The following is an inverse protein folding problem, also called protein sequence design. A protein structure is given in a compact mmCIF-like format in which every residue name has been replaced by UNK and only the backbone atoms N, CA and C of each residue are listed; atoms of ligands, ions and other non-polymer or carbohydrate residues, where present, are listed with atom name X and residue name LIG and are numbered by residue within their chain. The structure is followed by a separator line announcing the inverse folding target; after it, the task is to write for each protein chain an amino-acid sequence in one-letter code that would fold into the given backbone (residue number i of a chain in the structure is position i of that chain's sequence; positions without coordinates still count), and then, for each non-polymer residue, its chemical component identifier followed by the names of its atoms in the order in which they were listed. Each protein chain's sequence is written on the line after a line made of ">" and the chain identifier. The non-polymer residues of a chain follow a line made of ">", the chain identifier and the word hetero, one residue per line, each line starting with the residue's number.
data_IF_547266256134
#
_entry.id   IF_547266256134
#
_cell.length_a   1.000
_cell.length_b   1.000
_cell.length_c   1.000
_cell.angle_alpha   90.00
_cell.angle_beta   90.00
_cell.angle_gamma   90.00
#
_symmetry.space_group_name_H-M   'P 1'
#
loop_
_entity.id
_entity.type
_entity.pdbx_description
1 polymer ?
#
# COMPACT_ATOMS: atom_id res chain seq x y z
N UNK A 1 12.10 -28.80 41.50
CA UNK A 1 13.86 -27.94 41.70
C UNK A 1 13.46 -26.52 40.69
N UNK A 2 13.28 -26.28 39.64
CA UNK A 2 12.76 -25.38 38.64
C UNK A 2 11.95 -24.39 39.75
N UNK A 3 10.62 -24.71 40.07
CA UNK A 3 9.62 -24.02 40.45
C UNK A 3 9.74 -23.75 41.55
N UNK A 4 10.41 -23.84 42.59
CA UNK A 4 10.95 -23.71 43.98
C UNK A 4 12.77 -22.15 43.94
N UNK A 5 12.89 -22.48 42.40
CA UNK A 5 14.35 -21.20 42.45
C UNK A 5 13.26 -20.02 41.79
N UNK A 6 12.38 -20.23 41.19
CA UNK A 6 11.51 -19.62 40.48
C UNK A 6 10.89 -18.93 41.51
N UNK A 7 10.49 -18.85 42.52
CA UNK A 7 9.94 -18.96 43.48
C UNK A 7 10.63 -18.01 44.84
N UNK A 8 12.18 -18.30 44.72
CA UNK A 8 12.96 -17.79 45.42
C UNK A 8 13.45 -16.42 44.95
N UNK A 9 13.64 -16.16 43.72
CA UNK A 9 13.55 -14.67 43.22
C UNK A 9 12.63 -14.19 43.10
N UNK A 10 11.16 -14.24 43.44
CA UNK A 10 9.76 -13.72 43.57
C UNK A 10 10.01 -12.90 44.35
N UNK A 11 10.65 -13.67 45.62
CA UNK A 11 10.74 -12.42 47.09
C UNK A 11 11.58 -11.98 47.28
N UNK A 12 12.40 -11.84 46.37
CA UNK A 12 13.44 -10.53 46.55
C UNK A 12 13.85 -9.39 45.56
N UNK A 13 13.09 -8.64 46.58
CA UNK A 13 12.82 -7.01 45.65
C UNK A 13 13.52 -6.78 45.28
N UNK A 14 14.84 -6.73 45.22
CA UNK A 14 15.87 -6.29 44.42
C UNK A 14 16.27 -6.75 43.08
N UNK A 15 15.86 -8.54 43.11
CA UNK A 15 16.03 -8.81 42.14
C UNK A 15 14.60 -8.42 40.60
N UNK A 16 13.80 -8.35 41.67
CA UNK A 16 12.65 -8.12 40.64
C UNK A 16 12.70 -6.30 39.81
N UNK A 17 13.46 -5.68 40.27
CA UNK A 17 14.00 -4.18 40.44
C UNK A 17 14.82 -4.44 38.58
N UNK A 18 15.84 -5.46 38.89
CA UNK A 18 16.75 -5.80 37.79
C UNK A 18 16.49 -6.27 36.51
N UNK A 19 15.33 -7.36 36.76
CA UNK A 19 14.57 -8.35 36.05
C UNK A 19 13.63 -7.24 35.31
N UNK A 20 13.12 -6.25 36.07
CA UNK A 20 12.04 -5.13 35.54
C UNK A 20 12.88 -4.12 34.38
N UNK A 21 13.77 -3.84 34.90
CA UNK A 21 14.88 -2.92 33.50
C UNK A 21 15.20 -3.42 32.52
N UNK A 22 15.93 -5.11 32.13
CA UNK A 22 16.09 -5.60 31.74
C UNK A 22 15.21 -6.19 30.96
N UNK A 23 14.08 -6.01 30.96
CA UNK A 23 12.87 -6.01 30.12
C UNK A 23 12.52 -4.82 30.04
N UNK A 24 12.44 -4.26 30.32
CA UNK A 24 12.01 -2.26 30.31
C UNK A 24 12.53 -2.17 28.93
N UNK A 25 14.33 -1.92 28.41
CA UNK A 25 14.95 -2.29 27.44
C UNK A 25 14.34 -2.42 25.81
N UNK A 26 14.17 -3.86 25.73
CA UNK A 26 13.70 -4.58 24.86
C UNK A 26 12.27 -3.73 24.54
N UNK A 27 11.12 -3.85 25.71
CA UNK A 27 9.71 -3.20 25.55
C UNK A 27 9.91 -1.75 24.82
N UNK A 28 11.25 -0.77 25.48
CA UNK A 28 10.90 0.34 24.94
C UNK A 28 10.74 0.63 23.52
N UNK A 29 12.32 -0.19 23.17
CA UNK A 29 12.90 -0.19 21.54
C UNK A 29 11.23 -0.94 20.36
N UNK A 30 10.90 -2.43 21.10
CA UNK A 30 9.55 -2.84 20.65
C UNK A 30 8.33 -1.73 20.72
N UNK A 31 8.41 -1.08 21.59
CA UNK A 31 7.15 -0.02 21.68
C UNK A 31 7.92 1.17 20.52
N UNK A 32 8.51 1.82 20.64
CA UNK A 32 9.32 2.49 19.93
C UNK A 32 8.76 2.47 17.98
N UNK A 33 9.59 1.48 17.71
CA UNK A 33 9.33 0.34 16.78
C UNK A 33 7.72 0.43 16.09
N UNK A 34 7.09 -0.13 17.07
CA UNK A 34 5.70 -0.70 16.82
C UNK A 34 4.92 1.05 16.30
N UNK A 35 5.46 1.76 17.04
CA UNK A 35 4.95 3.23 17.10
C UNK A 35 5.00 4.23 15.50
N UNK A 36 6.78 3.87 15.43
CA UNK A 36 7.23 4.08 13.88
C UNK A 36 6.32 3.63 12.58
N UNK A 37 6.13 2.03 12.78
CA UNK A 37 5.54 1.75 12.11
C UNK A 37 4.33 2.03 11.40
N UNK A 38 3.46 2.49 13.07
CA UNK A 38 2.18 2.96 13.24
C UNK A 38 1.89 4.17 12.19
N UNK A 39 2.69 5.40 12.42
CA UNK A 39 2.65 6.47 12.02
C UNK A 39 3.24 6.59 10.59
N UNK A 40 3.61 5.10 10.24
CA UNK A 40 4.55 5.40 8.62
C UNK A 40 2.90 5.72 7.68
N UNK A 41 2.11 4.47 7.65
CA UNK A 41 0.80 4.85 6.83
C UNK A 41 0.12 5.82 7.30
N UNK A 42 0.06 6.78 8.04
CA UNK A 42 -0.78 8.08 8.26
C UNK A 42 -0.23 8.59 7.22
N UNK A 43 0.97 8.77 6.80
CA UNK A 43 1.45 9.54 5.63
C UNK A 43 1.69 9.13 4.12
N UNK A 44 1.28 8.10 4.28
CA UNK A 44 1.24 7.39 2.98
C UNK A 44 0.35 8.37 1.80
N UNK A 45 -0.98 9.40 2.69
CA UNK A 45 -2.03 9.95 2.10
C UNK A 45 -1.35 11.01 1.47
N UNK A 46 -0.15 11.47 1.55
CA UNK A 46 0.40 12.53 1.56
C UNK A 46 1.41 12.25 0.06
N UNK A 47 1.73 10.97 -0.40
CA UNK A 47 2.73 10.37 -0.91
C UNK A 47 1.98 10.63 -2.45
N UNK A 48 2.41 11.03 -3.49
CA UNK A 48 1.34 11.79 -4.90
C UNK A 48 2.14 10.12 -6.16
N UNK A 49 0.86 10.15 -6.40
CA UNK A 49 0.45 8.86 -7.15
C UNK A 49 -0.30 9.68 -8.56
N UNK A 50 0.44 8.43 -9.72
CA UNK A 50 -0.28 9.41 -10.68
C UNK A 50 -1.61 8.21 -11.13
N UNK A 51 -2.32 8.34 -11.94
CA UNK A 51 -3.25 7.20 -12.31
C UNK A 51 -3.45 7.14 -13.93
N UNK A 52 -2.98 6.99 -14.89
CA UNK A 52 -3.25 7.00 -16.21
C UNK A 52 -4.58 6.11 -16.61
N UNK A 53 -5.52 6.71 -17.49
CA UNK A 53 -6.64 5.87 -17.51
C UNK A 53 -7.37 5.55 -19.21
N UNK A 54 -6.56 4.85 -19.77
CA UNK A 54 -6.78 4.23 -21.42
C UNK A 54 -7.65 3.88 -21.60
N UNK A 55 -8.45 3.26 -20.91
CA UNK A 55 -10.31 2.97 -20.53
C UNK A 55 -11.12 3.21 -21.75
N UNK A 56 -11.43 3.25 -22.70
CA UNK A 56 -12.28 3.44 -23.49
C UNK A 56 -13.54 3.43 -22.89
N UNK A 57 -14.50 2.41 -22.25
CA UNK A 57 -15.14 2.00 -21.90
C UNK A 57 -15.97 0.84 -22.95
N UNK A 58 -16.59 0.66 -23.40
CA UNK A 58 -17.57 -0.43 -23.89
C UNK A 58 -19.02 -0.38 -24.22
N UNK A 59 -20.05 -0.37 -24.30
CA UNK A 59 -21.58 -0.73 -24.77
C UNK A 59 -21.85 -1.92 -24.99
N UNK A 60 -22.55 -2.62 -23.35
CA UNK A 60 -23.11 -3.98 -23.87
C UNK A 60 -24.52 -4.01 -23.76
N UNK A 61 -25.34 -4.57 -24.51
CA UNK A 61 -27.21 -4.70 -23.92
C UNK A 61 -27.70 -3.29 -23.93
N UNK A 62 -27.22 -2.47 -24.51
CA UNK A 62 -27.59 -0.76 -24.53
C UNK A 62 -26.95 0.38 -23.50
N UNK A 63 -26.00 -0.75 -22.57
CA UNK A 63 -26.04 0.20 -21.39
C UNK A 63 -24.52 0.38 -21.52
N UNK A 64 -24.03 1.64 -21.22
CA UNK A 64 -22.47 2.33 -21.41
C UNK A 64 -21.85 1.75 -19.73
N UNK A 65 -20.63 0.52 -19.94
CA UNK A 65 -19.60 0.05 -19.52
C UNK A 65 -18.66 0.68 -19.39
N UNK A 66 -18.09 1.51 -18.08
CA UNK A 66 -16.96 1.91 -17.82
C UNK A 66 -15.94 1.56 -16.82
N UNK A 67 -15.67 0.61 -16.38
CA UNK A 67 -14.85 -0.17 -15.84
C UNK A 67 -13.45 0.62 -15.08
N UNK A 68 -13.32 1.43 -16.14
CA UNK A 68 -11.87 1.59 -16.17
C UNK A 68 -11.88 3.26 -15.44
N UNK A 69 -13.39 4.21 -15.57
CA UNK A 69 -13.70 5.08 -15.07
C UNK A 69 -14.17 4.95 -13.32
N UNK A 70 -14.88 3.69 -13.09
CA UNK A 70 -15.57 3.49 -11.75
C UNK A 70 -14.06 3.27 -11.06
N UNK A 71 -13.19 2.44 -11.54
CA UNK A 71 -12.12 2.34 -11.26
C UNK A 71 -11.41 3.65 -10.35
N UNK A 72 -11.06 4.18 -11.56
CA UNK A 72 -10.35 5.97 -11.09
C UNK A 72 -11.23 6.52 -10.28
N UNK A 73 -12.68 6.54 -10.41
CA UNK A 73 -13.25 7.20 -8.93
C UNK A 73 -13.62 6.63 -7.79
N UNK A 74 -12.75 5.11 -7.56
CA UNK A 74 -12.94 4.57 -6.42
C UNK A 74 -11.68 4.92 -5.68
N UNK A 75 -10.72 4.94 -6.53
CA UNK A 75 -9.02 5.34 -6.25
C UNK A 75 -8.91 6.49 -5.93
N UNK A 76 -9.47 7.51 -6.48
CA UNK A 76 -9.84 9.02 -6.20
C UNK A 76 -10.27 9.35 -4.70
N UNK A 77 -11.60 8.13 -4.31
CA UNK A 77 -11.95 8.23 -3.02
C UNK A 77 -11.54 7.49 -2.15
N UNK A 78 -10.69 7.03 -2.33
CA UNK A 78 -9.44 6.16 -1.19
C UNK A 78 -8.26 7.31 -0.74
N UNK A 79 -8.46 7.55 0.44
CA UNK A 79 -7.80 8.99 0.95
C UNK A 79 -6.10 7.40 1.65
N UNK A 80 -5.83 6.68 0.44
CA UNK A 80 -4.81 5.94 0.24
C UNK A 80 -3.03 6.56 0.17
N UNK A 81 -3.62 7.07 -1.25
CA UNK A 81 -2.42 7.69 -1.54
C UNK A 81 -2.96 9.65 -2.41
N UNK A 82 -2.05 10.07 -2.19
CA UNK A 82 -2.84 11.57 -3.35
C UNK A 82 -2.28 11.12 -4.66
N UNK A 83 -3.40 10.33 -5.26
CA UNK A 83 -3.64 10.39 -6.95
C UNK A 83 -4.11 11.44 -7.63
N UNK A 84 -3.38 11.28 -8.83
CA UNK A 84 -3.18 12.67 -9.76
C UNK A 84 -3.60 11.90 -11.37
N UNK A 85 -4.64 11.95 -12.05
CA UNK A 85 -5.26 11.79 -13.09
C UNK A 85 -4.48 12.79 -14.40
N UNK A 86 -3.13 11.83 -14.97
CA UNK A 86 -2.61 12.47 -15.73
C UNK A 86 -2.32 10.96 -17.15
N UNK A 87 -1.54 12.52 -18.51
CA UNK A 87 -1.31 11.73 -19.30
C UNK A 87 -0.08 10.05 -18.74
N UNK A 88 -0.10 9.45 -20.03
CA UNK A 88 0.58 8.61 -20.02
C UNK A 88 2.36 9.04 -20.31
N UNK A 89 2.43 10.18 -20.65
CA UNK A 89 3.54 11.16 -21.11
C UNK A 89 4.13 11.72 -20.03
N UNK A 90 2.93 12.21 -19.08
CA UNK A 90 3.24 13.12 -18.26
C UNK A 90 3.34 12.43 -16.72
N UNK A 91 2.56 11.11 -16.46
CA UNK A 91 3.07 9.97 -15.60
C UNK A 91 4.43 9.19 -15.45
N UNK A 92 4.63 8.87 -16.60
CA UNK A 92 6.24 8.32 -16.96
C UNK A 92 7.57 9.42 -16.68
N UNK A 93 6.89 10.73 -17.21
CA UNK A 93 8.07 11.97 -16.75
C UNK A 93 8.12 12.18 -15.01
N UNK A 94 6.94 11.97 -14.32
CA UNK A 94 7.05 12.82 -12.67
C UNK A 94 7.52 11.21 -12.38
N UNK A 95 7.24 10.25 -12.84
CA UNK A 95 8.09 8.99 -12.34
C UNK A 95 9.12 9.26 -12.29
N UNK A 96 9.77 9.25 -13.37
CA UNK A 96 11.50 9.76 -13.49
C UNK A 96 11.78 10.62 -12.56
N UNK A 97 11.26 11.33 -12.80
CA UNK A 97 11.59 12.93 -11.76
C UNK A 97 11.55 12.93 -10.51
N UNK A 98 10.62 11.88 -10.16
CA UNK A 98 10.67 11.40 -8.41
C UNK A 98 9.50 12.66 -7.58
N UNK A 99 8.23 13.57 -9.19
CA UNK A 99 7.45 14.15 -8.61
C UNK A 99 5.88 12.78 -8.41
N UNK A 100 6.13 11.61 -8.83
CA UNK A 100 5.24 10.68 -8.66
C UNK A 100 6.05 9.41 -7.78
N UNK A 101 5.85 8.77 -7.02
CA UNK A 101 6.33 7.60 -6.68
C UNK A 101 5.55 6.48 -6.90
N UNK A 102 4.22 5.80 -7.95
CA UNK A 102 3.62 5.25 -8.36
C UNK A 102 3.16 5.69 -9.36
N UNK A 103 2.74 5.27 -10.85
CA UNK A 103 1.75 4.97 -11.64
C UNK A 103 1.08 3.80 -11.71
N UNK A 104 -0.08 3.79 -12.19
CA UNK A 104 -1.04 3.40 -12.48
C UNK A 104 -1.51 3.24 -13.64
N UNK A 105 -1.41 2.11 -14.72
CA UNK A 105 -2.03 2.01 -15.74
C UNK A 105 -3.07 1.19 -16.15
N UNK A 106 -4.21 1.70 -16.49
CA UNK A 106 -5.21 1.08 -16.75
C UNK A 106 -5.70 0.67 -18.48
N UNK A 107 -5.27 -0.32 -18.60
CA UNK A 107 -4.97 -0.25 -20.18
C UNK A 107 -6.51 -0.19 -21.09
N UNK A 108 -6.28 0.04 -22.17
CA UNK A 108 -7.57 0.25 -23.21
C UNK A 108 -8.92 -0.70 -23.47
N UNK A 109 -8.39 -2.23 -22.73
CA UNK A 109 -9.57 -3.15 -22.95
C UNK A 109 -9.92 -3.58 -21.34
N UNK A 110 -9.81 -2.44 -20.36
CA UNK A 110 -10.37 -2.82 -19.09
C UNK A 110 -11.51 -3.15 -18.92
N UNK A 111 -12.64 -1.88 -19.72
CA UNK A 111 -13.99 -2.23 -19.54
C UNK A 111 -14.24 -3.80 -20.26
N UNK A 112 -14.04 -4.22 -21.75
CA UNK A 112 -13.79 -5.30 -22.12
C UNK A 112 -13.65 -6.25 -21.29
N UNK A 113 -12.87 -7.15 -20.64
CA UNK A 113 -12.37 -7.76 -19.97
C UNK A 113 -13.04 -8.43 -18.63
N UNK A 114 -13.43 -6.58 -17.96
CA UNK A 114 -14.20 -7.02 -16.91
C UNK A 114 -15.93 -7.50 -17.56
N UNK A 115 -15.83 -7.19 -18.97
CA UNK A 115 -17.83 -8.25 -19.30
C UNK A 115 -17.36 -9.85 -19.28
N UNK A 116 -15.71 -10.26 -19.77
CA UNK A 116 -15.61 -11.30 -19.76
C UNK A 116 -15.68 -12.15 -18.32
N UNK A 117 -16.13 -11.57 -17.22
CA UNK A 117 -16.14 -12.56 -15.89
C UNK A 117 -16.92 -12.98 -15.95
N UNK A 118 -18.41 -12.50 -16.79
CA UNK A 118 -19.89 -13.12 -16.49
C UNK A 118 -19.69 -13.86 -17.63
N UNK A 119 -18.56 -14.36 -18.26
CA UNK A 119 -18.71 -15.67 -19.57
C UNK A 119 -17.94 -16.96 -18.61
N UNK A 120 -17.99 -17.96 -20.05
CA UNK A 120 -17.85 -18.97 -19.37
C UNK A 120 -15.99 -19.38 -19.42
N UNK A 121 -15.76 -18.15 -20.17
CA UNK A 121 -13.80 -18.23 -20.44
C UNK A 121 -13.51 -16.85 -19.46
N UNK A 122 -13.51 -16.46 -18.26
CA UNK A 122 -13.23 -15.08 -17.65
C UNK A 122 -11.60 -14.92 -18.60
N UNK A 123 -11.08 -13.74 -18.88
CA UNK A 123 -10.16 -13.15 -18.82
C UNK A 123 -10.00 -11.43 -17.78
N UNK A 124 -8.62 -12.02 -17.32
CA UNK A 124 -8.27 -11.59 -16.29
C UNK A 124 -8.08 -9.82 -16.90
N UNK A 125 -8.37 -9.06 -15.69
CA UNK A 125 -8.39 -7.47 -15.65
C UNK A 125 -7.06 -7.31 -15.59
N UNK A 126 -6.05 -7.46 -16.33
CA UNK A 126 -4.29 -6.84 -16.10
C UNK A 126 -4.41 -5.26 -15.50
N UNK A 127 -3.85 -5.10 -15.01
CA UNK A 127 -3.52 -3.53 -14.27
C UNK A 127 -1.78 -3.65 -14.63
N UNK A 128 -1.05 -2.68 -14.64
CA UNK A 128 0.05 -2.01 -15.12
C UNK A 128 0.46 -1.16 -14.26
N UNK A 129 1.64 -1.38 -13.08
CA UNK A 129 1.77 -0.49 -12.15
C UNK A 129 3.33 -0.16 -12.54
N UNK A 130 3.91 1.19 -12.36
CA UNK A 130 5.25 1.10 -12.54
C UNK A 130 5.69 2.11 -11.27
N UNK A 131 6.81 1.65 -10.81
CA UNK A 131 7.40 2.13 -9.26
C UNK A 131 8.91 2.53 -10.03
N UNK A 132 9.54 4.14 -9.38
CA UNK A 132 10.91 4.33 -9.05
C UNK A 132 11.49 4.02 -8.12
N UNK A 133 12.53 2.49 -7.81
CA UNK A 133 13.07 2.72 -6.92
C UNK A 133 14.28 3.58 -6.49
N UNK A 134 14.58 4.91 -8.01
CA UNK A 134 15.76 4.88 -7.97
C UNK A 134 16.13 6.25 -7.36
N UNK A 135 14.78 6.61 -6.85
CA UNK A 135 14.63 8.27 -5.83
C UNK A 135 14.40 7.96 -4.27
N UNK A 136 13.73 6.64 -4.15
CA UNK A 136 13.68 6.32 -2.94
C UNK A 136 12.98 5.21 -2.41
N UNK A 137 14.01 4.26 -1.59
CA UNK A 137 13.92 2.98 -1.45
C UNK A 137 12.54 2.66 -1.10
N UNK A 138 12.20 3.21 0.27
CA UNK A 138 11.55 3.00 1.49
C UNK A 138 10.02 3.31 0.64
N UNK A 139 9.61 4.11 -0.30
CA UNK A 139 8.36 4.27 -0.72
C UNK A 139 8.23 3.83 -1.89
N UNK A 140 9.07 2.56 -3.04
CA UNK A 140 8.99 1.89 -3.73
C UNK A 140 8.77 0.48 -3.26
N UNK A 141 8.78 0.43 -1.82
CA UNK A 141 8.15 -0.73 -0.89
C UNK A 141 7.03 -0.87 -0.62
N UNK A 142 6.78 0.48 -0.05
CA UNK A 142 5.38 0.56 0.67
C UNK A 142 4.42 0.75 -1.21
N UNK A 143 4.71 0.98 -2.09
CA UNK A 143 3.82 1.11 -3.06
C UNK A 143 3.84 -0.78 -3.76
N UNK A 144 4.86 -0.78 -3.24
CA UNK A 144 4.86 -2.41 -4.36
C UNK A 144 3.92 -3.40 -3.10
N UNK A 145 3.84 -3.15 -1.89
CA UNK A 145 2.79 -3.91 -0.67
C UNK A 145 1.53 -3.49 -0.71
N UNK A 146 0.74 -2.76 -1.09
CA UNK A 146 -0.42 -2.41 -1.56
C UNK A 146 -0.51 -3.02 -3.13
#
# INVERSE_FOLDING_TARGET
>A
MIKSEWLSVLKRPMVIVVLFFITLIPAIYSGVYLSSMWNTYEHTKDLPAAIVNNDTGITDNGQAVNAGKDLVKGVLKSDSMHYHVTSKQEADRGLKNGDYYLVIEIPNHFSKDSRSLLTQHPTAMNITYKVNPGTDFFASQIAKGT
#
